data_IF_687616282253
#
_entry.id   IF_687616282253
#
_cell.length_a   1.000
_cell.length_b   1.000
_cell.length_c   1.000
_cell.angle_alpha   90.00
_cell.angle_beta   90.00
_cell.angle_gamma   90.00
#
_symmetry.space_group_name_H-M   'P 1'
#
loop_
_entity.id
_entity.type
_entity.pdbx_description
1 polymer ?
#
# COMPACT_ATOMS: atom_id res chain seq x y z
N UNK A 1 74.63 -10.44 -9.40
CA UNK A 1 74.23 -8.84 -8.79
C UNK A 1 74.34 -7.45 -9.63
N UNK A 2 73.68 -6.96 -10.16
CA UNK A 2 73.60 -5.30 -10.39
C UNK A 2 72.44 -5.32 -11.32
N UNK A 3 71.29 -4.92 -10.78
CA UNK A 3 70.10 -4.41 -11.47
C UNK A 3 70.03 -2.97 -11.13
N UNK A 4 70.10 -1.94 -12.53
CA UNK A 4 69.88 -1.03 -12.67
C UNK A 4 68.85 -0.23 -12.03
N UNK A 5 68.80 0.87 -11.09
CA UNK A 5 67.26 1.37 -10.70
C UNK A 5 66.73 2.73 -11.90
N UNK A 6 66.08 2.57 -12.88
CA UNK A 6 65.79 3.38 -13.22
C UNK A 6 64.17 3.81 -13.06
N UNK A 7 63.86 5.35 -12.05
CA UNK A 7 62.99 6.53 -12.15
C UNK A 7 62.35 6.78 -12.91
N UNK A 8 61.15 6.33 -13.39
CA UNK A 8 60.50 7.02 -13.99
C UNK A 8 59.53 7.90 -13.09
N UNK A 9 59.66 9.58 -13.55
CA UNK A 9 59.05 10.34 -13.08
C UNK A 9 57.44 10.44 -13.84
N UNK A 10 56.27 10.29 -13.18
CA UNK A 10 54.99 10.63 -13.96
C UNK A 10 55.00 11.95 -13.40
N UNK A 11 55.43 12.52 -14.68
CA UNK A 11 54.80 14.00 -14.75
C UNK A 11 53.19 13.61 -15.06
N UNK A 12 52.41 14.49 -13.79
CA UNK A 12 51.21 14.95 -14.24
C UNK A 12 50.91 16.06 -14.44
N UNK A 13 51.00 16.00 -16.18
CA UNK A 13 50.61 16.97 -16.81
C UNK A 13 49.07 17.24 -17.28
N UNK A 14 48.23 18.23 -16.49
CA UNK A 14 47.29 18.54 -16.62
C UNK A 14 47.07 18.54 -18.15
N UNK A 15 46.48 18.18 -19.42
CA UNK A 15 46.11 18.67 -20.17
C UNK A 15 45.31 20.32 -20.28
N UNK A 16 46.33 21.40 -20.30
CA UNK A 16 45.59 22.57 -20.23
C UNK A 16 45.31 22.48 -21.99
N UNK A 17 44.20 22.36 -22.34
CA UNK A 17 43.26 22.51 -23.56
C UNK A 17 42.85 23.73 -23.58
N UNK A 18 43.57 24.81 -23.17
CA UNK A 18 43.26 26.03 -24.47
C UNK A 18 42.40 26.13 -25.27
N UNK A 19 41.40 25.95 -25.71
CA UNK A 19 40.82 25.64 -26.76
C UNK A 19 40.99 27.00 -27.54
N UNK A 20 41.25 27.02 -28.70
CA UNK A 20 41.61 27.77 -29.51
C UNK A 20 40.10 28.65 -29.98
N UNK A 21 40.46 29.81 -29.45
CA UNK A 21 39.17 30.97 -30.04
C UNK A 21 38.94 30.53 -31.84
N UNK A 22 38.16 29.85 -32.03
CA UNK A 22 38.04 30.33 -33.69
C UNK A 22 36.28 30.58 -33.55
N UNK A 23 36.58 32.31 -34.35
CA UNK A 23 35.89 32.99 -34.19
C UNK A 23 34.37 32.39 -35.49
N UNK A 24 33.19 32.37 -35.01
CA UNK A 24 32.41 32.31 -35.20
C UNK A 24 30.53 33.08 -34.61
N UNK A 25 29.62 33.59 -35.40
CA UNK A 25 29.32 34.78 -34.50
C UNK A 25 28.84 34.49 -32.51
N UNK A 26 29.36 35.26 -32.14
CA UNK A 26 28.52 35.02 -30.35
C UNK A 26 26.92 35.83 -30.50
N UNK A 27 26.06 34.82 -30.36
CA UNK A 27 24.65 35.49 -30.47
C UNK A 27 24.73 36.14 -28.76
N UNK A 28 24.15 36.98 -28.90
CA UNK A 28 24.01 38.22 -27.79
C UNK A 28 23.62 36.75 -26.31
N UNK A 29 24.03 37.38 -25.16
CA UNK A 29 22.82 36.41 -24.38
C UNK A 29 22.06 36.95 -24.32
N UNK A 30 21.17 35.55 -24.41
CA UNK A 30 19.07 35.79 -24.30
C UNK A 30 18.85 35.39 -23.05
N UNK A 31 17.74 35.78 -22.41
CA UNK A 31 16.93 35.38 -21.26
C UNK A 31 16.94 33.97 -21.50
N UNK A 32 17.37 32.77 -20.39
CA UNK A 32 16.98 31.74 -20.78
C UNK A 32 15.78 30.88 -21.12
N UNK A 33 14.38 31.60 -20.96
CA UNK A 33 13.03 31.05 -21.01
C UNK A 33 12.94 31.07 -22.87
N UNK A 34 13.82 32.29 -23.82
CA UNK A 34 13.87 32.67 -25.14
C UNK A 34 14.65 31.42 -25.26
N UNK A 35 15.49 30.29 -24.44
CA UNK A 35 16.40 29.15 -25.32
C UNK A 35 15.62 27.90 -24.93
N UNK A 36 14.53 28.11 -23.70
CA UNK A 36 13.85 26.60 -23.41
C UNK A 36 12.34 26.45 -24.16
N UNK A 37 12.70 27.00 -25.46
CA UNK A 37 11.77 26.22 -26.66
C UNK A 37 11.66 24.98 -26.61
N UNK A 38 12.29 23.85 -26.65
CA UNK A 38 11.65 22.58 -26.46
C UNK A 38 12.79 22.41 -25.53
N UNK A 39 12.75 20.81 -24.62
CA UNK A 39 12.96 20.01 -23.71
C UNK A 39 14.20 18.92 -24.69
N UNK A 40 15.52 18.97 -23.87
CA UNK A 40 16.71 18.21 -23.98
C UNK A 40 17.96 19.88 -25.12
N UNK A 41 17.25 20.87 -25.06
CA UNK A 41 17.88 22.06 -25.63
C UNK A 41 19.32 22.13 -24.24
N UNK A 42 20.61 22.09 -24.93
CA UNK A 42 22.11 22.24 -24.25
C UNK A 42 22.11 23.73 -24.21
N UNK A 43 22.08 24.64 -23.17
CA UNK A 43 22.85 25.95 -22.72
C UNK A 43 24.06 26.19 -21.99
N UNK A 44 24.63 27.21 -22.01
CA UNK A 44 25.43 27.64 -20.85
C UNK A 44 25.06 28.81 -20.70
N UNK A 45 24.39 28.50 -18.94
CA UNK A 45 24.29 29.65 -17.89
C UNK A 45 25.13 30.47 -17.65
N UNK A 46 24.85 32.13 -17.71
CA UNK A 46 25.97 33.09 -17.50
C UNK A 46 25.98 33.34 -16.47
N UNK A 47 26.64 32.90 -15.27
CA UNK A 47 26.64 33.80 -13.33
C UNK A 47 27.40 34.96 -13.82
N UNK A 48 27.55 35.39 -13.04
CA UNK A 48 28.64 37.04 -12.53
C UNK A 48 29.97 36.72 -13.06
N UNK A 49 30.27 35.35 -12.05
CA UNK A 49 31.51 34.64 -11.91
C UNK A 49 31.94 33.56 -12.28
N UNK A 50 30.64 32.66 -13.04
CA UNK A 50 31.29 31.05 -13.67
C UNK A 50 29.93 31.03 -14.70
N UNK A 51 30.24 29.85 -15.65
CA UNK A 51 30.19 29.35 -16.81
C UNK A 51 29.54 27.82 -16.22
N UNK A 52 28.03 27.70 -16.79
CA UNK A 52 27.67 26.12 -16.22
C UNK A 52 26.67 25.79 -17.50
N UNK A 53 27.46 24.87 -17.87
CA UNK A 53 26.09 24.18 -18.77
C UNK A 53 24.94 23.21 -18.61
N UNK A 54 23.77 23.49 -18.69
CA UNK A 54 22.58 22.77 -18.69
C UNK A 54 22.02 22.09 -19.39
N UNK A 55 20.99 21.52 -19.50
CA UNK A 55 20.03 21.20 -20.22
C UNK A 55 18.86 21.47 -19.84
N UNK A 56 17.85 21.71 -20.95
CA UNK A 56 16.64 22.23 -20.47
C UNK A 56 15.21 21.22 -20.52
N UNK A 57 15.20 21.08 -19.42
CA UNK A 57 14.56 19.52 -18.56
C UNK A 57 12.82 19.88 -19.38
N UNK A 58 12.45 21.44 -18.95
CA UNK A 58 10.97 22.38 -18.89
C UNK A 58 10.78 23.63 -18.83
N UNK A 59 9.92 24.17 -19.31
CA UNK A 59 9.16 25.62 -18.87
C UNK A 59 7.84 25.58 -18.83
N UNK A 60 7.76 25.15 -17.54
CA UNK A 60 6.38 25.26 -16.99
C UNK A 60 5.93 26.96 -17.03
N UNK A 61 4.58 27.06 -17.37
CA UNK A 61 3.99 28.16 -18.03
C UNK A 61 3.34 28.96 -16.86
N UNK A 62 3.47 28.85 -16.09
CA UNK A 62 2.65 29.34 -14.99
C UNK A 62 3.62 29.98 -13.90
N UNK A 63 5.26 29.31 -13.58
CA UNK A 63 6.01 29.80 -12.57
C UNK A 63 7.04 30.86 -12.97
N UNK A 64 7.45 31.74 -14.00
CA UNK A 64 8.25 32.56 -14.38
C UNK A 64 9.84 31.50 -14.41
N UNK A 65 9.78 30.56 -14.41
CA UNK A 65 11.07 29.73 -14.24
C UNK A 65 11.45 28.67 -15.44
N UNK A 66 12.31 28.32 -15.45
CA UNK A 66 12.80 26.91 -16.55
C UNK A 66 13.72 26.13 -15.27
N UNK A 67 12.88 25.07 -15.64
CA UNK A 67 13.52 23.56 -15.28
C UNK A 67 15.14 23.05 -16.15
N UNK A 68 16.12 23.33 -15.45
CA UNK A 68 17.11 22.83 -16.18
C UNK A 68 17.90 21.35 -15.19
N UNK A 69 18.75 20.74 -15.87
CA UNK A 69 19.41 20.13 -15.25
C UNK A 69 20.90 20.58 -15.13
N UNK A 70 21.58 20.60 -13.84
CA UNK A 70 22.68 21.33 -13.85
C UNK A 70 23.50 20.49 -12.53
N UNK A 71 24.93 19.40 -13.13
CA UNK A 71 25.23 19.34 -12.24
C UNK A 71 24.59 17.68 -11.50
N UNK A 72 23.81 17.25 -12.85
CA UNK A 72 23.06 15.86 -12.17
C UNK A 72 21.55 16.09 -11.32
N UNK A 73 21.87 17.81 -11.30
CA UNK A 73 20.71 18.00 -10.52
C UNK A 73 19.14 18.69 -11.13
N UNK A 74 17.96 18.56 -10.83
CA UNK A 74 17.10 19.44 -11.65
C UNK A 74 16.83 20.60 -10.87
N UNK A 75 16.95 21.67 -11.48
CA UNK A 75 17.32 23.08 -10.54
C UNK A 75 15.86 23.67 -11.20
N UNK A 76 15.10 24.83 -10.64
CA UNK A 76 14.46 25.69 -11.09
C UNK A 76 14.93 27.23 -11.39
N UNK A 77 15.61 27.24 -12.49
CA UNK A 77 15.81 28.82 -12.83
C UNK A 77 15.03 30.39 -13.21
N UNK A 78 15.32 31.21 -12.65
CA UNK A 78 14.47 32.39 -13.29
C UNK A 78 14.35 32.36 -14.62
N UNK A 79 13.71 32.74 -15.29
CA UNK A 79 13.10 33.10 -16.82
C UNK A 79 14.25 33.80 -17.16
N UNK A 80 14.45 34.76 -16.67
CA UNK A 80 15.42 36.01 -17.16
C UNK A 80 17.16 35.73 -16.80
N UNK A 81 17.48 34.90 -16.42
CA UNK A 81 18.91 34.34 -16.66
C UNK A 81 19.65 34.86 -17.92
N UNK A 82 20.63 35.38 -18.14
CA UNK A 82 21.24 35.64 -19.68
C UNK A 82 21.79 33.66 -19.82
N UNK A 83 21.82 33.05 -20.42
CA UNK A 83 22.36 32.10 -21.43
C UNK A 83 22.77 32.30 -22.76
N UNK A 84 23.57 31.54 -23.31
CA UNK A 84 23.65 30.91 -24.27
C UNK A 84 23.49 29.63 -24.92
N UNK A 85 23.05 29.44 -25.88
CA UNK A 85 22.38 27.76 -26.95
C UNK A 85 24.36 27.14 -27.14
N UNK A 86 24.45 26.13 -26.27
CA UNK A 86 25.82 25.54 -26.84
C UNK A 86 25.04 24.94 -28.70
N UNK A 87 26.09 25.44 -29.37
CA UNK A 87 26.04 25.23 -31.03
C UNK A 87 26.73 24.25 -31.44
N UNK A 88 27.77 23.72 -30.30
CA UNK A 88 28.46 22.61 -30.72
C UNK A 88 27.82 21.41 -30.83
N UNK A 89 27.69 20.76 -32.01
CA UNK A 89 26.74 19.51 -31.65
C UNK A 89 26.87 18.05 -31.20
N UNK A 90 28.75 17.57 -30.98
CA UNK A 90 29.19 16.90 -30.29
C UNK A 90 29.24 17.44 -28.88
N UNK A 91 29.22 18.57 -28.32
CA UNK A 91 29.18 18.95 -26.73
C UNK A 91 27.34 18.63 -26.79
N UNK A 92 26.61 19.12 -27.34
CA UNK A 92 25.32 19.19 -26.94
C UNK A 92 24.69 17.70 -26.87
N UNK A 93 25.09 16.67 -27.70
CA UNK A 93 24.87 15.33 -27.71
C UNK A 93 25.66 14.69 -26.13
N UNK A 94 26.90 15.31 -25.65
CA UNK A 94 27.53 14.76 -24.80
C UNK A 94 26.26 15.15 -23.01
N UNK A 95 26.57 16.52 -23.21
CA UNK A 95 25.63 16.88 -22.37
C UNK A 95 23.90 16.28 -22.01
N UNK A 96 23.34 16.01 -23.60
CA UNK A 96 21.81 15.39 -23.41
C UNK A 96 22.00 13.65 -22.94
N UNK A 97 22.94 12.93 -23.32
CA UNK A 97 23.37 11.89 -22.99
C UNK A 97 23.61 11.91 -21.62
N UNK A 98 24.20 12.46 -21.39
CA UNK A 98 24.89 12.54 -19.71
C UNK A 98 23.34 12.89 -18.46
N UNK A 99 22.47 13.97 -19.33
CA UNK A 99 21.36 14.20 -18.86
C UNK A 99 20.32 13.18 -18.92
N UNK A 100 20.29 12.57 -19.83
CA UNK A 100 19.51 10.90 -19.83
C UNK A 100 20.05 10.00 -18.75
N UNK A 101 21.56 10.30 -18.67
CA UNK A 101 21.62 8.90 -17.27
C UNK A 101 21.61 9.39 -15.95
N UNK A 102 21.40 10.90 -15.94
CA UNK A 102 21.09 11.40 -14.50
C UNK A 102 19.43 11.46 -14.16
N UNK A 103 18.62 11.76 -15.05
CA UNK A 103 17.37 11.58 -15.11
C UNK A 103 17.19 9.88 -14.88
N UNK A 104 17.71 9.20 -15.53
CA UNK A 104 17.31 7.52 -15.32
C UNK A 104 17.61 7.08 -13.85
N UNK A 105 19.09 7.51 -13.74
CA UNK A 105 19.39 7.14 -11.96
C UNK A 105 18.77 8.08 -10.48
N UNK A 106 17.84 9.40 -11.17
CA UNK A 106 17.02 9.26 -10.56
C UNK A 106 15.93 9.04 -9.80
N UNK A 107 15.12 8.35 -11.61
CA UNK A 107 13.64 8.17 -11.45
C UNK A 107 14.18 6.76 -10.56
N UNK A 108 15.31 5.99 -10.92
CA UNK A 108 15.18 4.42 -10.39
C UNK A 108 14.97 4.62 -8.60
N UNK A 109 16.35 5.75 -8.29
CA UNK A 109 16.07 5.86 -6.74
C UNK A 109 14.70 6.38 -6.17
N UNK A 110 14.37 7.36 -7.21
CA UNK A 110 13.09 7.73 -7.00
C UNK A 110 12.25 6.71 -6.55
N UNK A 111 12.33 5.58 -7.44
CA UNK A 111 10.72 4.38 -7.50
C UNK A 111 11.40 3.24 -6.58
N UNK A 112 12.83 3.23 -6.13
CA UNK A 112 12.89 2.39 -5.04
C UNK A 112 12.64 3.10 -3.88
N UNK A 113 12.83 4.14 -3.73
CA UNK A 113 12.16 5.22 -2.49
C UNK A 113 10.89 4.88 -1.52
N UNK A 114 10.02 4.81 -3.15
CA UNK A 114 8.70 4.95 -3.34
C UNK A 114 7.89 3.64 -2.82
N UNK A 115 8.87 2.51 -3.21
CA UNK A 115 8.86 1.20 -2.71
C UNK A 115 9.18 0.86 -1.27
N UNK A 116 10.44 1.12 -0.81
CA UNK A 116 10.71 0.73 0.34
C UNK A 116 9.75 1.94 1.30
N UNK A 117 9.20 3.36 1.49
CA UNK A 117 7.91 3.60 2.26
C UNK A 117 6.34 2.98 1.89
N UNK A 118 6.61 2.56 0.96
CA UNK A 118 4.76 1.40 0.95
C UNK A 118 5.01 -0.12 1.59
N UNK A 119 6.50 -0.06 1.52
CA UNK A 119 6.53 -1.67 2.69
C UNK A 119 6.24 -1.53 3.80
N UNK A 120 7.26 -0.32 4.34
CA UNK A 120 7.47 0.75 5.41
C UNK A 120 5.59 0.79 6.03
N UNK A 121 5.06 1.16 5.18
CA UNK A 121 3.25 1.47 5.56
C UNK A 121 2.65 0.22 5.51
N UNK A 122 3.18 -0.75 5.10
CA UNK A 122 2.19 -1.86 4.78
C UNK A 122 2.92 -2.79 6.36
N UNK A 123 3.95 -2.72 6.83
CA UNK A 123 4.30 -3.06 7.98
C UNK A 123 3.97 -2.57 9.06
N UNK A 124 3.82 -1.13 9.42
CA UNK A 124 3.25 -0.16 10.54
C UNK A 124 1.46 -0.72 10.38
N UNK A 125 0.99 -0.73 8.78
CA UNK A 125 -0.64 -1.63 9.42
C UNK A 125 -0.91 -2.76 10.22
N UNK A 126 0.39 -3.99 9.45
CA UNK A 126 0.14 -4.92 9.73
C UNK A 126 0.15 -5.50 11.25
N UNK A 127 1.71 -4.64 11.75
CA UNK A 127 1.49 -4.13 13.39
C UNK A 127 0.52 -3.88 14.38
N UNK A 128 -0.07 -2.87 13.62
CA UNK A 128 -0.65 -1.92 14.34
C UNK A 128 -1.78 -3.23 14.42
N UNK A 129 -2.47 -3.73 13.51
CA UNK A 129 -3.57 -4.70 13.08
C UNK A 129 -3.10 -5.51 14.45
N UNK A 130 -2.24 -6.48 14.25
CA UNK A 130 -1.81 -7.09 15.24
C UNK A 130 -1.97 -6.57 16.35
N UNK A 131 -1.27 -5.78 16.92
CA UNK A 131 -1.32 -5.33 18.24
C UNK A 131 -2.70 -4.84 18.96
N UNK A 132 -3.79 -4.41 18.22
CA UNK A 132 -5.36 -4.23 18.25
C UNK A 132 -5.69 -5.68 18.21
N UNK A 133 -5.59 -6.42 17.65
CA UNK A 133 -5.95 -7.81 17.60
C UNK A 133 -5.56 -8.56 19.56
N UNK A 134 -4.51 -8.47 19.77
CA UNK A 134 -3.60 -8.68 20.98
C UNK A 134 -4.28 -8.20 21.93
N UNK A 135 -4.61 -6.75 22.21
CA UNK A 135 -5.08 -5.77 23.31
C UNK A 135 -6.84 -6.34 23.31
N UNK A 136 -7.49 -6.83 22.29
CA UNK A 136 -8.68 -7.82 22.01
C UNK A 136 -8.66 -9.07 22.66
N UNK A 137 -7.58 -9.86 22.61
CA UNK A 137 -7.69 -11.13 22.89
C UNK A 137 -7.47 -10.67 24.54
N UNK A 138 -6.38 -10.41 25.04
CA UNK A 138 -6.70 -9.52 26.41
C UNK A 138 -7.40 -9.41 26.89
N UNK A 139 -8.07 -8.29 26.53
CA UNK A 139 -9.53 -8.16 27.31
C UNK A 139 -10.45 -9.21 27.82
N UNK A 140 -10.94 -10.05 26.53
CA UNK A 140 -11.29 -11.24 25.98
C UNK A 140 -11.04 -12.17 27.33
N UNK A 141 -9.74 -12.34 27.77
CA UNK A 141 -9.31 -13.48 27.99
C UNK A 141 -9.34 -13.09 29.98
N UNK A 142 -9.15 -11.48 30.17
CA UNK A 142 -9.41 -10.83 31.51
C UNK A 142 -11.61 -11.22 31.91
N UNK A 143 -12.16 -10.79 30.71
CA UNK A 143 -13.41 -11.50 31.10
C UNK A 143 -13.84 -12.50 31.30
N UNK A 144 -13.13 -13.68 30.75
CA UNK A 144 -13.37 -15.06 31.01
C UNK A 144 -12.59 -15.38 32.49
N UNK A 145 -11.69 -14.78 32.59
CA UNK A 145 -10.85 -14.91 34.25
C UNK A 145 -12.09 -14.34 35.05
N UNK A 146 -12.74 -13.29 34.87
CA UNK A 146 -13.95 -12.54 35.49
C UNK A 146 -13.44 -11.25 36.39
N UNK A 147 -12.22 -11.08 35.43
CA UNK A 147 -11.58 -9.77 36.33
C UNK A 147 -12.33 -8.32 35.32
N UNK A 148 -13.20 -8.33 34.82
CA UNK A 148 -14.21 -7.57 34.15
C UNK A 148 -15.64 -7.87 33.83
N UNK A 149 -16.64 -7.52 33.94
CA UNK A 149 -17.95 -7.56 33.46
C UNK A 149 -18.08 -7.66 32.10
N UNK A 150 -19.06 -8.52 31.49
CA UNK A 150 -19.55 -8.02 30.43
C UNK A 150 -19.26 -6.53 29.93
N UNK A 151 -20.58 -5.78 30.40
CA UNK A 151 -20.53 -4.44 30.54
C UNK A 151 -19.29 -3.55 30.12
N UNK A 152 -18.51 -4.07 30.97
CA UNK A 152 -16.78 -3.27 31.24
C UNK A 152 -16.33 -3.69 29.63
N UNK A 153 -16.25 -5.09 29.44
CA UNK A 153 -15.36 -5.50 28.16
C UNK A 153 -16.19 -4.71 26.97
N UNK A 154 -17.68 -4.75 26.95
CA UNK A 154 -17.85 -4.15 25.45
C UNK A 154 -17.92 -2.51 25.52
N UNK A 155 -18.10 -1.88 26.70
CA UNK A 155 -17.63 -0.69 26.78
C UNK A 155 -15.96 -0.30 26.48
N UNK A 156 -15.19 -1.16 26.88
CA UNK A 156 -13.84 -1.34 26.39
C UNK A 156 -13.59 -1.46 24.81
N UNK A 157 -14.07 -2.37 24.35
CA UNK A 157 -13.92 -2.62 22.96
C UNK A 157 -14.76 -1.81 21.77
N UNK A 158 -15.78 -0.84 22.36
CA UNK A 158 -16.18 0.09 21.72
C UNK A 158 -15.59 1.46 21.91
N UNK A 159 -14.87 1.48 22.94
CA UNK A 159 -14.08 2.69 22.97
C UNK A 159 -12.28 2.61 22.31
N UNK A 160 -12.31 1.49 21.99
CA UNK A 160 -11.11 1.32 21.08
C UNK A 160 -11.65 1.15 19.50
N UNK A 161 -13.10 1.15 19.15
CA UNK A 161 -13.16 0.59 18.00
C UNK A 161 -12.61 -0.50 17.49
N UNK A 162 -13.37 -1.80 18.33
CA UNK A 162 -12.61 -3.40 18.06
C UNK A 162 -14.28 -3.98 18.13
N UNK A 163 -14.30 -4.99 17.19
CA UNK A 163 -15.19 -5.58 17.15
C UNK A 163 -15.70 -6.26 18.26
N UNK A 164 -17.05 -6.47 17.79
CA UNK A 164 -17.55 -6.76 19.72
C UNK A 164 -17.33 -8.44 19.84
N UNK A 165 -17.92 -8.62 21.38
CA UNK A 165 -17.16 -10.46 22.05
C UNK A 165 -18.70 -10.99 21.93
N UNK A 166 -18.75 -11.39 20.51
CA UNK A 166 -20.04 -12.09 20.44
C UNK A 166 -19.78 -13.61 20.45
N UNK A 167 -18.98 -14.30 21.23
CA UNK A 167 -19.06 -15.91 21.31
C UNK A 167 -20.25 -16.54 20.64
N UNK A 168 -20.29 -17.49 19.96
CA UNK A 168 -21.26 -18.31 19.21
C UNK A 168 -21.22 -19.59 19.72
N UNK A 169 -22.38 -19.72 20.62
CA UNK A 169 -22.26 -21.12 21.12
C UNK A 169 -23.34 -22.30 20.27
N UNK A 170 -22.74 -23.39 19.88
CA UNK A 170 -23.62 -24.50 19.54
C UNK A 170 -24.19 -25.08 20.68
N UNK A 171 -25.19 -25.38 20.76
CA UNK A 171 -25.94 -26.15 21.33
C UNK A 171 -26.41 -27.71 21.54
N UNK A 172 -25.77 -28.97 21.31
CA UNK A 172 -26.51 -30.61 21.07
C UNK A 172 -26.91 -31.18 22.34
N UNK A 173 -28.48 -31.61 21.75
CA UNK A 173 -28.66 -32.12 23.07
C UNK A 173 -29.91 -32.90 22.01
N UNK A 174 -30.29 -34.12 23.07
CA UNK A 174 -31.48 -35.26 22.52
C UNK A 174 -32.10 -35.02 23.78
N UNK A 175 -33.61 -35.18 23.44
CA UNK A 175 -34.88 -34.92 23.91
C UNK A 175 -35.71 -36.53 23.83
N UNK A 176 -36.10 -37.17 24.65
CA UNK A 176 -36.51 -38.64 24.61
C UNK A 176 -38.02 -38.53 25.28
N UNK A 177 -39.20 -38.47 24.95
CA UNK A 177 -40.37 -38.45 25.80
C UNK A 177 -41.53 -39.25 25.20
N UNK A 178 -42.70 -39.27 25.39
CA UNK A 178 -44.00 -39.74 25.00
C UNK A 178 -45.34 -38.97 25.57
N UNK A 179 -46.13 -39.12 24.69
CA UNK A 179 -47.47 -38.42 24.62
C UNK A 179 -48.35 -39.24 24.07
N UNK A 180 -49.77 -39.12 24.63
CA UNK A 180 -50.83 -39.50 24.51
C UNK A 180 -51.26 -38.95 22.81
N UNK A 181 -52.06 -39.43 21.89
CA UNK A 181 -53.21 -39.13 21.15
C UNK A 181 -53.85 -39.26 21.14
N UNK A 182 -55.14 -38.51 20.85
CA UNK A 182 -56.31 -38.98 20.93
C UNK A 182 -56.41 -39.14 19.07
N UNK A 183 -56.65 -40.29 18.49
CA UNK A 183 -56.91 -40.44 17.05
C UNK A 183 -57.92 -39.96 16.53
N UNK A 184 -58.14 -39.00 15.17
CA UNK A 184 -59.57 -38.74 14.95
C UNK A 184 -60.37 -39.79 14.28
N UNK A 185 -61.27 -39.79 13.79
CA UNK A 185 -62.23 -41.24 13.37
C UNK A 185 -61.67 -41.58 12.14
N UNK A 186 -60.77 -42.84 11.70
CA UNK A 186 -60.37 -42.92 10.65
C UNK A 186 -58.74 -43.05 9.97
N UNK A 187 -58.24 -42.33 11.38
CA UNK A 187 -56.30 -42.61 11.63
C UNK A 187 -56.33 -43.50 12.14
N UNK A 188 -54.85 -44.34 11.60
CA UNK A 188 -54.34 -45.29 12.48
C UNK A 188 -52.96 -44.63 12.94
N UNK A 189 -52.29 -46.10 13.37
CA UNK A 189 -50.95 -45.61 14.51
C UNK A 189 -49.41 -44.78 13.48
N UNK A 190 -49.70 -45.42 12.06
CA UNK A 190 -48.85 -45.44 10.75
C UNK A 190 -48.95 -43.85 10.58
N UNK A 191 -50.51 -43.22 10.70
CA UNK A 191 -50.76 -41.65 10.31
C UNK A 191 -49.97 -40.55 11.33
N UNK A 192 -49.78 -41.89 12.64
CA UNK A 192 -49.41 -40.69 13.98
C UNK A 192 -48.03 -40.77 14.03
N UNK A 193 -47.46 -41.62 13.21
CA UNK A 193 -46.03 -41.52 13.48
C UNK A 193 -45.67 -40.89 11.89
N UNK A 194 -46.43 -40.53 11.27
CA UNK A 194 -45.83 -39.90 9.71
C UNK A 194 -45.86 -38.57 10.53
N UNK A 195 -47.14 -38.18 11.01
CA UNK A 195 -47.57 -36.66 11.84
C UNK A 195 -46.45 -36.21 12.83
N UNK A 196 -45.92 -37.20 13.55
CA UNK A 196 -44.68 -36.91 14.58
C UNK A 196 -43.53 -36.34 13.89
N UNK A 197 -43.29 -37.49 12.97
CA UNK A 197 -41.71 -37.40 12.35
C UNK A 197 -41.98 -36.04 11.10
N UNK A 198 -43.27 -35.78 10.64
CA UNK A 198 -43.59 -34.66 10.08
C UNK A 198 -43.28 -33.29 10.61
N UNK A 199 -44.23 -33.14 11.45
CA UNK A 199 -44.49 -31.94 12.14
C UNK A 199 -44.13 -32.06 13.84
N UNK A 200 -43.76 -32.81 14.28
CA UNK A 200 -42.82 -32.56 15.70
C UNK A 200 -41.77 -31.73 15.44
N UNK A 201 -41.88 -30.81 16.12
CA UNK A 201 -40.60 -29.33 16.19
C UNK A 201 -40.54 -28.98 17.70
N UNK A 202 -38.83 -28.96 18.04
CA UNK A 202 -38.43 -28.17 18.90
C UNK A 202 -38.86 -26.69 18.73
N UNK A 203 -39.61 -25.83 19.52
CA UNK A 203 -39.88 -24.77 19.79
C UNK A 203 -38.60 -23.95 20.62
N UNK A 204 -38.26 -23.19 19.80
CA UNK A 204 -36.94 -22.04 20.09
C UNK A 204 -37.21 -20.74 20.52
N UNK A 205 -38.27 -20.39 19.90
CA UNK A 205 -39.09 -18.61 20.20
C UNK A 205 -38.54 -18.27 21.51
N UNK A 206 -38.55 -18.83 22.79
CA UNK A 206 -38.14 -18.12 24.01
C UNK A 206 -36.37 -18.43 24.16
N UNK A 207 -35.79 -19.08 23.07
CA UNK A 207 -34.03 -19.01 23.36
C UNK A 207 -33.98 -17.37 22.12
N UNK A 208 -32.71 -16.79 22.98
CA UNK A 208 -32.69 -15.53 22.66
C UNK A 208 -30.91 -15.81 21.53
N UNK A 209 -31.14 -15.82 20.28
CA UNK A 209 -30.33 -15.54 19.28
C UNK A 209 -29.83 -16.72 18.79
N UNK A 210 -31.23 -17.71 18.53
CA UNK A 210 -31.24 -19.20 18.16
C UNK A 210 -31.18 -18.60 16.37
N UNK A 211 -30.33 -19.16 15.63
CA UNK A 211 -30.46 -18.77 13.96
C UNK A 211 -31.13 -19.79 13.04
N UNK A 212 -32.25 -19.50 13.22
CA UNK A 212 -32.80 -20.85 12.33
C UNK A 212 -32.39 -21.81 11.09
N UNK A 213 -31.57 -20.96 10.57
CA UNK A 213 -31.40 -21.62 9.36
C UNK A 213 -29.73 -22.32 9.95
N UNK A 214 -29.57 -22.55 11.21
CA UNK A 214 -28.35 -23.38 11.91
C UNK A 214 -29.35 -24.98 12.30
N UNK A 215 -30.88 -24.53 12.70
CA UNK A 215 -31.36 -25.80 13.35
C UNK A 215 -31.77 -26.98 12.56
N UNK A 216 -30.95 -28.08 13.19
CA UNK A 216 -31.07 -29.05 12.53
C UNK A 216 -31.85 -30.04 13.80
N UNK A 217 -33.15 -30.42 13.43
CA UNK A 217 -34.11 -31.55 14.11
C UNK A 217 -34.17 -33.11 13.46
N UNK A 218 -33.99 -34.10 14.59
CA UNK A 218 -34.23 -35.19 13.77
C UNK A 218 -34.72 -36.21 15.03
N UNK A 219 -36.38 -36.94 14.55
CA UNK A 219 -37.30 -37.32 15.01
C UNK A 219 -37.21 -38.78 14.72
N UNK A 220 -37.02 -39.64 15.76
CA UNK A 220 -36.90 -40.93 15.63
C UNK A 220 -38.07 -41.13 16.46
N UNK A 221 -38.88 -42.27 15.59
CA UNK A 221 -40.08 -42.95 16.62
C UNK A 221 -39.78 -43.87 17.14
N UNK A 222 -39.87 -44.83 18.17
CA UNK A 222 -39.26 -45.97 18.60
C UNK A 222 -40.00 -46.98 18.57
N UNK A 223 -41.47 -46.41 19.09
CA UNK A 223 -42.91 -47.24 18.74
C UNK A 223 -43.83 -46.33 19.21
N UNK A 224 -45.35 -46.92 18.45
CA UNK A 224 -46.25 -46.45 18.83
C UNK A 224 -47.26 -47.32 18.79
N UNK A 225 -48.03 -47.02 20.27
CA UNK A 225 -48.77 -48.18 20.73
C UNK A 225 -50.45 -47.63 20.85
N UNK A 226 -50.93 -48.62 20.39
CA UNK A 226 -52.45 -48.22 20.05
C UNK A 226 -53.25 -49.01 21.87
N UNK A 227 -53.01 -48.10 22.36
CA UNK A 227 -54.25 -48.21 23.59
C UNK A 227 -55.67 -48.65 23.18
N UNK A 228 -55.86 -50.06 23.18
CA UNK A 228 -57.77 -50.10 23.19
C UNK A 228 -58.41 -49.69 24.87
N UNK A 229 -59.29 -49.14 24.37
CA UNK A 229 -60.19 -48.76 25.37
C UNK A 229 -60.26 -50.19 26.53
#
# INVERSE_FOLDING_TARGET
MTNTTQQCAVASGRPSAQLALTAHPHRHPEPLAALAVSPGQAVTILHTDRRENAVVLAQPAETGAVRVLLDGHARSLRADIAAVPVTDPATALELAQQAVAWASAAQYTAADRARALAEELDEQRRRHVRQLAEIRSYAIDRHRDGDICRDGLDKFLAHFDLDPYDPRHRVVFTISGSFDVTPEDGRDAGDTEYDVREYLRIDTDQVDGVDDDTLTFDVTVDDVQARGE
#
